data_IF_199906265222
#
_entry.id   IF_199906265222
#
_cell.length_a   1.000
_cell.length_b   1.000
_cell.length_c   1.000
_cell.angle_alpha   90.00
_cell.angle_beta   90.00
_cell.angle_gamma   90.00
#
_symmetry.space_group_name_H-M   'P 1'
#
loop_
_entity.id
_entity.type
_entity.pdbx_description
1 polymer ?
#
# COMPACT_ATOMS: atom_id res chain seq x y z
N UNK A 1 -10.94 2.09 2.42
CA UNK A 1 -9.49 2.16 3.44
C UNK A 1 -8.26 1.44 2.70
N UNK A 2 -6.69 2.56 2.35
CA UNK A 2 -5.76 2.58 2.08
C UNK A 2 -6.14 2.66 0.72
N UNK A 3 -6.87 1.66 -0.40
CA UNK A 3 -7.59 2.21 -2.01
C UNK A 3 -7.82 3.71 -1.83
N UNK A 4 -8.54 3.75 -0.87
CA UNK A 4 -9.04 5.51 -1.12
C UNK A 4 -8.18 6.37 -0.40
N UNK A 5 -7.33 6.53 0.64
CA UNK A 5 -6.34 7.15 0.59
C UNK A 5 -5.18 7.22 -0.57
N UNK A 6 -5.31 6.04 -1.66
CA UNK A 6 -4.70 6.56 -2.69
C UNK A 6 -5.30 7.21 -3.84
N UNK A 7 -6.53 7.26 -3.54
CA UNK A 7 -7.10 8.36 -4.80
C UNK A 7 -6.78 9.25 -5.29
N UNK A 8 -5.93 10.17 -4.20
CA UNK A 8 -5.24 11.69 -4.73
C UNK A 8 -4.30 11.76 -5.84
N UNK A 9 -3.36 9.93 -5.69
CA UNK A 9 -2.59 9.44 -6.85
C UNK A 9 -2.88 8.82 -7.86
N UNK A 10 -4.17 8.33 -7.69
CA UNK A 10 -4.83 7.02 -8.76
C UNK A 10 -4.24 7.47 -10.33
N UNK A 11 -4.45 8.64 -11.21
CA UNK A 11 -3.89 8.60 -12.27
C UNK A 11 -2.48 8.18 -12.10
N UNK A 12 -1.42 8.36 -11.38
CA UNK A 12 0.24 8.30 -11.46
C UNK A 12 0.35 6.81 -10.93
N UNK A 13 -0.75 6.00 -10.51
CA UNK A 13 -0.03 4.45 -10.15
C UNK A 13 -0.54 3.60 -11.05
N UNK A 14 0.47 3.17 -11.36
CA UNK A 14 0.47 1.81 -12.13
C UNK A 14 0.06 0.63 -11.57
N UNK A 15 0.45 0.71 -10.53
CA UNK A 15 0.22 -0.69 -9.52
C UNK A 15 0.61 -0.24 -7.89
N UNK A 16 0.56 -1.08 -7.09
CA UNK A 16 0.53 -0.75 -5.58
C UNK A 16 0.57 -2.42 -4.90
N UNK A 17 1.46 -2.71 -3.98
CA UNK A 17 2.01 -3.77 -3.61
C UNK A 17 1.68 -3.62 -1.57
N UNK A 18 1.07 -4.38 -1.60
CA UNK A 18 1.38 -4.67 -0.27
C UNK A 18 2.44 -5.62 0.74
N UNK A 19 3.24 -4.90 1.27
CA UNK A 19 4.46 -5.93 2.19
C UNK A 19 4.61 -6.42 3.41
N UNK A 20 5.62 -6.90 3.94
CA UNK A 20 5.72 -6.92 5.49
C UNK A 20 4.94 -7.77 6.14
N UNK A 21 4.75 -7.65 7.72
CA UNK A 21 3.47 -8.36 8.22
C UNK A 21 2.27 -8.87 7.92
N UNK A 22 2.21 -7.46 7.15
CA UNK A 22 0.01 -7.73 6.15
C UNK A 22 0.51 -9.38 5.45
N UNK A 23 1.34 -8.99 4.69
CA UNK A 23 1.68 -9.86 3.36
C UNK A 23 1.79 -11.53 4.21
N UNK A 24 2.93 -11.47 5.09
CA UNK A 24 3.24 -12.57 6.09
C UNK A 24 1.80 -13.38 7.10
N UNK A 25 0.41 -12.85 6.58
CA UNK A 25 -0.50 -13.00 8.08
C UNK A 25 0.20 -13.08 9.13
N UNK A 26 0.89 -11.74 9.81
CA UNK A 26 1.72 -11.80 10.99
C UNK A 26 1.26 -9.83 11.67
N UNK A 27 0.24 -9.19 10.98
CA UNK A 27 -0.54 -8.48 10.83
C UNK A 27 -0.44 -7.91 12.53
N UNK A 28 -0.35 -7.28 13.38
CA UNK A 28 -0.85 -6.69 14.86
C UNK A 28 -1.49 -5.25 14.72
N UNK A 29 -1.94 -4.97 15.78
CA UNK A 29 -2.42 -3.54 16.38
C UNK A 29 -1.75 -2.50 15.87
N UNK A 30 -0.04 -3.14 16.19
CA UNK A 30 0.68 -2.00 16.02
C UNK A 30 1.47 -2.34 15.11
N UNK A 31 1.51 -2.62 14.26
CA UNK A 31 1.97 -2.67 12.56
C UNK A 31 1.51 -1.78 11.93
N UNK A 32 2.65 -1.35 11.11
CA UNK A 32 2.86 -0.58 9.78
C UNK A 32 2.32 -1.27 8.85
N UNK A 33 1.69 -0.73 7.68
CA UNK A 33 1.45 -0.96 6.27
C UNK A 33 2.90 -0.60 5.20
N UNK A 34 3.14 -1.86 5.30
CA UNK A 34 4.47 -1.62 3.67
C UNK A 34 3.69 -1.28 2.46
N UNK A 35 3.70 -0.14 1.64
CA UNK A 35 3.47 -0.15 -0.08
C UNK A 35 4.90 0.21 -0.71
N UNK A 36 5.01 -0.36 -1.66
CA UNK A 36 5.58 0.00 -2.67
C UNK A 36 4.27 0.76 -4.00
N UNK A 37 4.80 1.57 -4.42
CA UNK A 37 4.11 2.27 -5.54
C UNK A 37 4.80 2.25 -6.50
N UNK A 38 4.34 1.74 -8.11
CA UNK A 38 5.04 1.99 -9.00
C UNK A 38 3.87 3.00 -10.03
N UNK A 39 5.07 3.66 -10.92
CA UNK A 39 3.87 4.91 -11.31
C UNK A 39 5.19 5.78 -11.94
N UNK A 40 4.36 7.04 -12.18
CA UNK A 40 4.93 8.17 -12.81
C UNK A 40 5.13 9.33 -11.60
N UNK A 41 6.60 9.95 -11.95
CA UNK A 41 6.75 11.08 -11.17
C UNK A 41 6.60 12.09 -11.61
#
# INVERSE_FOLDING_TARGET
>A
MLRDALRPLARRILAAFVFGSAARNELRNDSDIDLLLVGDV
#
